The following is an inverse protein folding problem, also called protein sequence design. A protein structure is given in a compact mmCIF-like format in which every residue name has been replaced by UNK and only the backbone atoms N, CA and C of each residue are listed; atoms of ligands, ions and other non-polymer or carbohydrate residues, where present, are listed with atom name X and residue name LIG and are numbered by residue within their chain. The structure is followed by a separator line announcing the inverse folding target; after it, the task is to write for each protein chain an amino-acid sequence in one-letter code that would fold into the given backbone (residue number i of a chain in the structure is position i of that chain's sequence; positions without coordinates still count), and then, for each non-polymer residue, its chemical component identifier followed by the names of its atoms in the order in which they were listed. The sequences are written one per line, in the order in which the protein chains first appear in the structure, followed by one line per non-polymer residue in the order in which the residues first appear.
data_IF_043924794214
#
_entry.id   IF_043924794214
#
_cell.length_a   1.000
_cell.length_b   1.000
_cell.length_c   1.000
_cell.angle_alpha   90.00
_cell.angle_beta   90.00
_cell.angle_gamma   90.00
#
_symmetry.space_group_name_H-M   'P 1'
#
loop_
_entity.id
_entity.type
_entity.pdbx_description
1 polymer ?
#
# COMPACT_ATOMS: atom_id res chain seq x y z
N UNK A 1 7.90 12.89 60.35
CA UNK A 1 8.19 12.57 58.83
C UNK A 1 7.23 12.76 58.20
N UNK A 2 6.57 13.97 57.22
CA UNK A 2 5.73 13.93 56.01
C UNK A 2 6.41 14.35 55.23
N UNK A 3 6.30 13.78 54.09
CA UNK A 3 6.56 13.24 52.70
C UNK A 3 5.41 14.49 51.81
N UNK A 4 5.71 15.04 51.24
CA UNK A 4 5.19 15.89 50.16
C UNK A 4 4.88 15.26 48.89
N UNK A 5 3.33 14.80 48.43
CA UNK A 5 3.64 14.53 46.95
C UNK A 5 2.97 15.55 46.52
N UNK A 6 3.83 15.27 45.40
CA UNK A 6 3.36 16.72 44.01
C UNK A 6 2.43 15.68 42.92
N UNK A 7 1.53 16.21 42.50
CA UNK A 7 0.91 16.22 41.28
C UNK A 7 0.48 16.93 39.79
N UNK A 8 1.98 16.55 38.86
CA UNK A 8 1.95 17.24 37.94
C UNK A 8 1.13 16.89 36.92
N UNK A 9 0.34 17.64 36.23
CA UNK A 9 -0.45 17.14 34.78
C UNK A 9 -0.07 17.83 33.61
N UNK A 10 0.07 16.87 32.81
CA UNK A 10 0.49 16.94 31.36
C UNK A 10 -0.87 17.03 30.37
N UNK A 11 -0.94 17.86 29.55
CA UNK A 11 -2.31 17.44 28.63
C UNK A 11 -1.40 17.22 27.38
N UNK A 12 -2.11 15.93 26.96
CA UNK A 12 -1.95 15.21 25.41
C UNK A 12 -2.44 15.59 24.64
N UNK A 13 -2.69 16.65 23.57
CA UNK A 13 -3.65 16.69 22.58
C UNK A 13 -3.18 15.64 21.21
N UNK A 14 -4.29 14.97 20.70
CA UNK A 14 -4.37 13.49 19.95
C UNK A 14 -4.84 14.19 19.11
N UNK A 15 -4.44 14.96 17.91
CA UNK A 15 -4.76 15.28 16.86
C UNK A 15 -5.30 14.08 16.07
N UNK A 16 -6.60 14.06 15.84
CA UNK A 16 -7.32 12.78 14.54
C UNK A 16 -6.85 12.53 13.44
N UNK A 17 -6.29 11.76 12.74
CA UNK A 17 -5.96 11.47 11.60
C UNK A 17 -6.70 12.22 10.64
N UNK A 18 -6.13 12.97 9.80
CA UNK A 18 -7.13 13.44 8.54
C UNK A 18 -7.35 12.35 7.19
N UNK A 19 -7.99 11.91 7.24
CA UNK A 19 -8.45 11.17 5.77
C UNK A 19 -9.13 11.89 5.01
N UNK A 20 -9.20 13.27 4.84
CA UNK A 20 -9.56 13.97 4.08
C UNK A 20 -8.30 14.08 2.71
N UNK A 21 -8.89 14.58 1.06
CA UNK A 21 -8.72 13.87 0.29
C UNK A 21 -7.35 15.11 0.03
N UNK A 22 -6.99 16.76 0.68
CA UNK A 22 -5.79 17.35 0.90
C UNK A 22 -5.29 16.87 1.86
N UNK A 23 -5.07 16.00 2.68
CA UNK A 23 -3.87 15.27 3.76
C UNK A 23 -3.26 13.91 3.07
N UNK A 24 -4.01 13.24 2.67
CA UNK A 24 -4.17 11.85 1.97
C UNK A 24 -3.19 11.41 0.44
N UNK A 25 -3.69 12.57 -0.28
CA UNK A 25 -2.96 13.04 -1.86
C UNK A 25 -3.83 11.79 -2.13
N UNK A 26 -3.04 11.66 -4.06
CA UNK A 26 -4.25 10.47 -4.49
C UNK A 26 -2.92 9.15 -4.36
N UNK A 27 -4.24 8.49 -4.04
CA UNK A 27 -3.86 6.43 -4.00
C UNK A 27 -3.61 6.35 -5.26
N UNK A 28 -1.74 5.69 -5.48
CA UNK A 28 -0.94 5.57 -6.07
C UNK A 28 -0.20 4.33 -6.38
N UNK A 29 -0.64 3.44 -7.90
CA UNK A 29 0.13 2.29 -7.51
C UNK A 29 0.64 2.21 -8.91
N UNK A 30 2.09 1.94 -8.56
CA UNK A 30 3.78 2.09 -9.69
C UNK A 30 2.59 1.40 -11.05
N UNK A 31 3.30 1.17 -12.64
CA UNK A 31 3.04 0.65 -13.44
C UNK A 31 4.06 0.03 -13.81
N UNK A 32 5.26 0.07 -13.41
CA UNK A 32 6.66 -1.05 -13.79
C UNK A 32 7.53 -0.27 -12.15
N UNK A 33 8.35 -1.65 -12.19
CA UNK A 33 9.10 -2.08 -10.97
C UNK A 33 10.60 -2.66 -11.49
N UNK A 34 11.79 -2.86 -10.82
CA UNK A 34 12.96 -3.05 -11.48
C UNK A 34 13.72 -4.59 -9.83
N UNK A 35 12.98 -5.46 -9.75
CA UNK A 35 13.85 -6.50 -8.81
C UNK A 35 15.12 -6.85 -8.92
N UNK A 36 16.13 -5.70 -8.82
CA UNK A 36 17.75 -5.93 -9.22
C UNK A 36 18.28 -5.99 -7.51
N UNK A 37 17.84 -5.57 -6.74
CA UNK A 37 18.72 -5.81 -4.87
C UNK A 37 19.22 -4.35 -5.23
N UNK A 38 18.70 -3.25 -5.80
CA UNK A 38 19.27 -2.35 -5.71
C UNK A 38 19.32 -1.15 -4.62
N UNK A 39 17.99 -1.62 -4.02
CA UNK A 39 16.80 -1.19 -3.23
C UNK A 39 15.68 0.18 -3.59
N UNK A 40 16.09 0.17 -5.05
CA UNK A 40 15.44 1.03 -5.76
C UNK A 40 14.36 0.95 -7.11
N UNK A 41 13.02 0.63 -6.62
CA UNK A 41 11.79 0.15 -7.21
C UNK A 41 12.42 -1.61 -7.18
N UNK A 42 12.76 -2.03 -5.80
CA UNK A 42 12.65 -3.77 -6.41
C UNK A 42 11.22 -4.13 -5.75
N UNK A 43 10.66 -3.61 -5.17
CA UNK A 43 8.85 -3.95 -4.71
C UNK A 43 7.69 -2.89 -5.67
N UNK A 44 6.86 -3.85 -6.10
CA UNK A 44 5.46 -3.13 -6.29
C UNK A 44 4.50 -3.12 -5.25
N UNK A 45 4.33 -1.97 -4.97
CA UNK A 45 3.72 -1.21 -3.42
C UNK A 45 2.98 -0.14 -3.78
N UNK A 46 1.77 -0.21 -2.88
CA UNK A 46 0.75 1.01 -3.03
C UNK A 46 1.38 2.36 -2.12
N UNK A 47 1.40 3.30 -2.80
CA UNK A 47 1.70 5.07 -2.04
C UNK A 47 0.53 5.27 -1.77
N UNK A 48 -0.24 6.28 -0.73
CA UNK A 48 -0.79 6.87 0.07
C UNK A 48 -0.54 7.32 0.83
N UNK A 49 -0.67 9.02 1.37
CA UNK A 49 -0.44 9.97 1.88
C UNK A 49 -0.98 9.48 3.57
N UNK A 50 -1.60 8.21 3.52
CA UNK A 50 -2.55 8.12 4.92
C UNK A 50 -2.92 6.82 4.93
N UNK A 51 -2.00 5.49 4.72
CA UNK A 51 -2.46 4.28 5.15
C UNK A 51 -4.04 3.84 5.88
N UNK A 52 -3.88 4.54 7.16
CA UNK A 52 -4.85 4.14 8.09
C UNK A 52 -6.70 5.02 7.29
N UNK A 53 -6.35 5.69 6.41
CA UNK A 53 -7.40 5.92 5.88
C UNK A 53 -7.80 5.17 4.84
N UNK A 54 -7.15 3.97 4.70
CA UNK A 54 -7.96 3.15 3.47
C UNK A 54 -8.47 1.75 4.90
N UNK A 55 -10.30 1.89 4.25
CA UNK A 55 -11.08 1.01 5.45
C UNK A 55 -10.85 -0.51 4.77
N UNK A 56 -10.82 -0.48 3.54
CA UNK A 56 -11.00 -2.02 2.57
C UNK A 56 -9.69 -1.70 1.43
N UNK A 57 -8.97 -2.81 1.24
CA UNK A 57 -7.89 -2.99 -0.11
C UNK A 57 -8.15 -4.13 -0.38
N UNK A 58 -7.97 -4.58 -1.47
CA UNK A 58 -8.25 -5.65 -2.83
C UNK A 58 -7.24 -5.11 -3.86
N UNK A 59 -6.04 -5.97 -3.89
CA UNK A 59 -5.09 -5.93 -5.14
C UNK A 59 -5.13 -7.31 -6.18
N UNK A 60 -5.48 -7.55 -7.14
CA UNK A 60 -5.03 -8.50 -7.78
C UNK A 60 -4.16 -8.36 -9.32
N UNK A 61 -3.13 -9.67 -9.01
CA UNK A 61 -2.29 -9.12 -10.04
C UNK A 61 -2.11 -10.35 -11.64
N UNK A 62 -2.64 -10.35 -12.43
CA UNK A 62 -2.56 -11.28 -13.22
C UNK A 62 -1.26 -11.52 -14.41
N UNK A 63 -0.67 -12.55 -15.00
CA UNK A 63 -0.01 -12.87 -15.97
C UNK A 63 -0.87 -12.69 -17.37
N UNK A 64 -0.14 -13.14 -18.51
CA UNK A 64 -0.87 -12.40 -19.56
C UNK A 64 -1.68 -13.94 -20.05
N UNK A 65 -1.57 -15.01 -19.26
CA UNK A 65 -2.19 -16.18 -19.10
C UNK A 65 -3.50 -15.98 -18.53
N UNK A 66 -4.04 -14.96 -18.10
CA UNK A 66 -4.99 -14.63 -16.87
C UNK A 66 -5.21 -15.50 -15.43
N UNK A 67 -3.58 -16.28 -15.40
CA UNK A 67 -3.47 -16.82 -14.08
C UNK A 67 -3.19 -15.98 -12.89
N UNK A 68 -3.70 -15.80 -11.81
CA UNK A 68 -3.46 -14.71 -10.92
C UNK A 68 -1.97 -15.11 -9.83
N UNK A 69 -1.14 -14.16 -10.43
CA UNK A 69 0.39 -14.17 -9.37
C UNK A 69 0.20 -13.85 -8.18
N UNK A 70 -0.28 -12.73 -7.93
CA UNK A 70 -0.46 -11.85 -6.66
C UNK A 70 -2.00 -12.17 -5.92
N UNK A 71 -2.23 -11.46 -4.59
CA UNK A 71 -3.20 -11.19 -3.95
C UNK A 71 -2.58 -10.93 -2.68
N UNK A 72 -3.62 -9.64 -2.81
CA UNK A 72 -3.64 -9.16 -1.01
C UNK A 72 -4.54 -7.77 -0.46
N UNK A 73 -5.24 -8.49 0.66
CA UNK A 73 -6.25 -7.09 0.83
C UNK A 73 -5.34 -6.15 1.75
N UNK A 74 -3.82 -6.60 2.17
CA UNK A 74 -3.35 -5.70 2.41
C UNK A 74 -3.18 -4.33 1.91
N UNK A 75 -2.88 -2.81 2.47
CA UNK A 75 -2.43 -2.04 1.60
C UNK A 75 -0.50 -1.69 1.66
N UNK A 76 -0.12 -2.30 2.51
CA UNK A 76 1.18 -2.60 2.67
C UNK A 76 1.93 -3.47 2.18
N UNK A 77 1.49 -4.38 1.65
CA UNK A 77 1.86 -5.39 1.26
C UNK A 77 3.06 -5.17 -0.15
N UNK A 78 4.04 -5.67 -0.11
CA UNK A 78 5.18 -5.27 -1.38
C UNK A 78 5.11 -6.42 -1.79
N UNK A 79 4.89 -6.32 -3.60
CA UNK A 79 5.27 -7.80 -4.47
C UNK A 79 6.61 -7.54 -5.16
N UNK A 80 7.64 -8.66 -5.09
CA UNK A 80 9.02 -8.54 -5.74
C UNK A 80 9.03 -9.34 -7.13
N UNK A 81 8.10 -9.50 -7.76
CA UNK A 81 7.67 -10.37 -8.92
C UNK A 81 8.14 -11.47 -8.65
N UNK A 82 7.71 -12.45 -7.49
CA UNK A 82 7.65 -13.85 -6.79
C UNK A 82 6.29 -14.22 -7.09
N UNK A 83 6.19 -15.68 -8.00
CA UNK A 83 5.08 -16.89 -8.30
C UNK A 83 5.33 -18.16 -7.69
N UNK A 84 4.95 -18.32 -7.34
CA UNK A 84 4.98 -20.09 -6.52
C UNK A 84 6.82 -20.24 -6.83
N UNK A 85 7.34 -19.36 -5.46
CA UNK A 85 8.51 -19.61 -5.47
C UNK A 85 9.83 -19.36 -6.57
N UNK A 86 9.18 -19.07 -7.36
CA UNK A 86 9.83 -18.63 -8.78
C UNK A 86 10.38 -16.84 -8.88
N UNK A 87 11.50 -16.48 -8.65
CA UNK A 87 10.94 -15.09 -9.78
C UNK A 87 10.75 -14.90 -11.40
N UNK A 88 9.79 -14.45 -11.43
CA UNK A 88 9.38 -14.20 -12.61
C UNK A 88 10.10 -13.18 -14.08
N UNK A 89 10.46 -13.18 -14.97
CA UNK A 89 11.16 -12.70 -15.75
C UNK A 89 10.53 -11.19 -16.45
N UNK A 90 11.16 -10.59 -17.18
CA UNK A 90 10.75 -9.38 -17.32
C UNK A 90 9.11 -9.78 -18.22
N UNK A 91 8.19 -9.20 -17.74
CA UNK A 91 7.18 -9.65 -18.56
C UNK A 91 6.09 -8.44 -17.73
N UNK A 92 4.86 -8.05 -18.52
CA UNK A 92 3.91 -7.36 -18.38
C UNK A 92 2.51 -8.04 -17.68
N UNK A 93 2.42 -7.75 -16.34
CA UNK A 93 0.97 -8.14 -16.33
C UNK A 93 -0.01 -7.19 -16.05
N UNK A 94 -1.60 -7.74 -15.80
CA UNK A 94 -3.02 -7.09 -15.43
C UNK A 94 -3.04 -7.03 -14.00
N UNK A 95 -2.99 -5.67 -13.32
CA UNK A 95 -3.86 -5.64 -12.13
C UNK A 95 -5.28 -5.41 -12.45
N UNK A 96 -6.35 -5.22 -11.00
CA UNK A 96 -7.11 -4.75 -10.70
C UNK A 96 -7.08 -4.35 -9.52
N UNK A 97 -7.40 -3.45 -9.06
CA UNK A 97 -7.33 -2.54 -7.54
C UNK A 97 -8.48 -1.93 -6.72
N UNK A 98 -9.02 -2.47 -5.97
CA UNK A 98 -10.01 -1.51 -5.58
C UNK A 98 -10.13 -1.10 -3.93
N UNK A 99 -10.11 -0.09 -3.65
CA UNK A 99 -9.74 0.71 -1.77
C UNK A 99 -11.13 0.89 -1.94
N UNK A 100 -11.61 1.46 -0.05
CA UNK A 100 -12.67 2.10 0.01
C UNK A 100 -12.02 3.17 1.35
N UNK A 101 -12.12 4.11 0.92
CA UNK A 101 -11.62 5.05 2.36
C UNK A 101 -12.36 5.10 3.44
N UNK A 102 -11.51 5.75 4.61
CA UNK A 102 -12.64 5.53 5.44
C UNK A 102 -13.69 7.31 5.40
N UNK A 103 -13.27 7.98 4.25
CA UNK A 103 -14.51 8.84 3.95
C UNK A 103 -15.57 7.99 3.16
N UNK A 104 -15.60 6.90 2.96
CA UNK A 104 -17.17 6.06 2.23
C UNK A 104 -16.16 6.07 0.60
N UNK A 105 -15.56 7.13 0.47
CA UNK A 105 -15.13 7.09 -1.22
C UNK A 105 -14.85 5.77 -1.77
N UNK A 106 -15.13 5.33 -2.79
CA UNK A 106 -14.79 4.14 -3.59
C UNK A 106 -13.71 4.13 -4.69
N UNK A 107 -12.11 3.79 -4.68
CA UNK A 107 -11.39 4.29 -5.56
C UNK A 107 -10.98 2.67 -6.46
N UNK A 108 -11.32 2.74 -7.68
CA UNK A 108 -11.30 1.70 -8.28
C UNK A 108 -9.43 1.94 -9.52
N UNK A 109 -9.04 1.61 -9.27
CA UNK A 109 -7.60 1.41 -10.53
C UNK A 109 -7.36 0.08 -11.33
N UNK A 110 -7.67 0.06 -12.64
CA UNK A 110 -6.97 -1.21 -13.43
C UNK A 110 -5.85 -0.55 -14.23
N UNK A 111 -5.00 -1.42 -14.88
CA UNK A 111 -4.00 -1.43 -15.91
C UNK A 111 -2.88 -2.32 -15.94
N UNK A 112 -1.82 -2.14 -16.42
CA UNK A 112 -0.75 -2.95 -16.53
C UNK A 112 0.23 -2.83 -15.53
N UNK A 113 1.34 -3.63 -15.21
CA UNK A 113 2.86 -3.48 -14.52
C UNK A 113 3.59 -4.66 -15.64
N UNK A 114 5.02 -3.27 -15.68
CA UNK A 114 6.15 -4.06 -16.11
C UNK A 114 6.93 -4.70 -14.98
N UNK A 115 7.67 -5.82 -14.91
CA UNK A 115 8.60 -6.37 -14.45
C UNK A 115 9.96 -6.38 -15.41
N UNK A 116 10.73 -5.67 -14.93
CA UNK A 116 12.32 -5.06 -15.98
C UNK A 116 13.30 -6.02 -14.87
N UNK A 117 14.11 -6.60 -15.45
CA UNK A 117 15.18 -7.30 -14.98
C UNK A 117 16.45 -7.11 -16.04
#
# INVERSE_FOLDING_TARGET
MIGCIDIACVIVQVEPIDCSPSATGELYLPNAFSPNGDNENDFLQLYFGEVQCIKTFELYIYNRWGEKVFETTSPVAKWDGTFKGKSEGTEVFVYYMKATLMTGEEIIKKGNISLLR
#
